data_IF_703244510347
#
_entry.id   IF_703244510347
#
_cell.length_a   1.000
_cell.length_b   1.000
_cell.length_c   1.000
_cell.angle_alpha   90.00
_cell.angle_beta   90.00
_cell.angle_gamma   90.00
#
_symmetry.space_group_name_H-M   'P 1'
#
loop_
_entity.id
_entity.type
_entity.pdbx_description
1 polymer ?
#
# COMPACT_ATOMS: atom_id res chain seq x y z
N UNK A 1 -4.47 65.16 -46.09
CA UNK A 1 -5.43 64.82 -45.74
C UNK A 1 -4.32 63.63 -44.43
N UNK A 2 -4.87 64.33 -43.06
CA UNK A 2 -4.51 63.78 -42.33
C UNK A 2 -5.19 62.02 -41.67
N UNK A 3 -4.96 61.35 -41.08
CA UNK A 3 -5.09 59.72 -40.74
C UNK A 3 -5.90 59.95 -39.13
N UNK A 4 -6.68 59.80 -38.80
CA UNK A 4 -7.02 59.30 -37.25
C UNK A 4 -6.23 58.84 -36.37
N UNK A 5 -5.62 59.58 -35.88
CA UNK A 5 -4.61 59.00 -34.62
C UNK A 5 -5.51 57.81 -33.88
N UNK A 6 -5.37 56.67 -33.93
CA UNK A 6 -6.55 55.74 -33.29
C UNK A 6 -5.41 55.63 -31.73
N UNK A 7 -5.94 56.48 -30.90
CA UNK A 7 -5.35 56.78 -29.53
C UNK A 7 -5.64 55.52 -28.09
N UNK A 8 -4.91 54.35 -29.20
CA UNK A 8 -5.21 52.90 -27.82
C UNK A 8 -4.42 51.99 -27.70
N UNK A 9 -3.15 52.84 -28.87
CA UNK A 9 -1.43 52.09 -28.96
C UNK A 9 -0.86 51.88 -28.03
N UNK A 10 -1.02 52.71 -26.55
CA UNK A 10 -0.25 53.01 -25.42
C UNK A 10 0.28 51.90 -24.71
N UNK A 11 -0.72 50.45 -24.40
CA UNK A 11 -0.36 49.62 -23.19
C UNK A 11 -1.12 48.35 -23.94
N UNK A 12 -0.15 47.82 -25.25
CA UNK A 12 -0.25 46.33 -25.43
C UNK A 12 0.64 45.43 -24.85
N UNK A 13 1.57 46.61 -24.12
CA UNK A 13 2.46 45.21 -23.31
C UNK A 13 2.26 45.49 -22.17
N UNK A 14 1.36 46.44 -21.35
CA UNK A 14 0.96 46.25 -19.74
C UNK A 14 -0.09 45.53 -19.95
N UNK A 15 -1.14 45.40 -21.23
CA UNK A 15 -1.88 44.67 -21.06
C UNK A 15 -1.47 43.17 -20.76
N UNK A 16 -0.51 42.69 -21.89
CA UNK A 16 0.14 41.51 -21.87
C UNK A 16 0.80 41.17 -20.68
N UNK A 17 1.52 42.31 -19.78
CA UNK A 17 1.68 41.91 -18.58
C UNK A 17 0.78 41.50 -17.47
N UNK A 18 -0.37 42.08 -17.38
CA UNK A 18 -1.27 41.50 -16.21
C UNK A 18 -1.62 40.66 -16.76
N UNK A 19 -2.17 40.07 -17.91
CA UNK A 19 -2.05 38.55 -18.49
C UNK A 19 -1.68 37.87 -17.83
N UNK A 20 -0.15 38.17 -17.94
CA UNK A 20 1.10 36.69 -17.46
C UNK A 20 1.25 37.04 -16.52
N UNK A 21 1.35 38.02 -15.42
CA UNK A 21 0.75 38.10 -13.78
C UNK A 21 0.04 37.53 -13.47
N UNK A 22 -1.39 37.56 -13.76
CA UNK A 22 -2.50 36.88 -13.96
C UNK A 22 -2.59 35.28 -13.46
N UNK A 23 -1.80 34.79 -15.12
CA UNK A 23 -1.67 33.29 -15.15
C UNK A 23 -0.32 32.84 -14.55
N UNK A 24 0.62 33.73 -13.96
CA UNK A 24 1.55 33.29 -12.73
C UNK A 24 1.22 33.03 -11.71
N UNK A 25 0.14 33.96 -11.09
CA UNK A 25 -0.29 33.88 -9.91
C UNK A 25 -1.43 33.08 -9.66
N UNK A 26 -2.09 32.69 -10.69
CA UNK A 26 -2.79 31.89 -10.60
C UNK A 26 -2.42 29.81 -11.02
N UNK A 27 -1.00 29.96 -11.34
CA UNK A 27 -0.58 28.40 -11.50
C UNK A 27 0.19 28.65 -10.30
N UNK A 28 0.79 29.63 -9.73
CA UNK A 28 1.77 29.63 -8.48
C UNK A 28 0.85 29.77 -7.33
N UNK A 29 -0.59 30.22 -7.35
CA UNK A 29 -1.41 29.82 -6.34
C UNK A 29 -2.34 28.54 -6.34
N UNK A 30 -2.55 27.89 -7.50
CA UNK A 30 -2.93 26.52 -7.82
C UNK A 30 -1.46 25.27 -7.89
N UNK A 31 -1.22 25.12 -6.93
CA UNK A 31 -0.03 24.01 -7.27
C UNK A 31 -0.04 22.92 -7.94
N UNK A 32 0.33 22.64 -8.82
CA UNK A 32 0.53 21.55 -9.77
C UNK A 32 -0.02 21.16 -11.07
N UNK A 33 0.85 22.26 -11.89
CA UNK A 33 0.46 21.59 -13.11
C UNK A 33 1.50 21.51 -13.82
N UNK A 34 3.03 21.64 -13.30
CA UNK A 34 4.40 21.08 -13.72
C UNK A 34 4.86 19.86 -12.49
N UNK A 35 4.64 19.74 -11.54
CA UNK A 35 4.90 18.49 -10.91
C UNK A 35 4.35 17.16 -10.65
N UNK A 36 3.90 16.63 -12.33
CA UNK A 36 2.84 15.43 -12.28
C UNK A 36 3.84 14.72 -13.05
N UNK A 37 5.20 15.07 -13.51
CA UNK A 37 5.69 13.63 -13.60
C UNK A 37 6.32 13.01 -12.33
N UNK A 38 5.60 12.40 -11.44
CA UNK A 38 5.56 11.46 -10.04
C UNK A 38 5.49 10.35 -10.89
N UNK A 39 7.21 9.70 -11.88
CA UNK A 39 7.32 8.86 -11.70
C UNK A 39 8.01 8.20 -10.03
N UNK A 40 6.69 7.09 -10.20
CA UNK A 40 7.01 6.71 -9.08
C UNK A 40 6.18 6.34 -7.30
N UNK A 41 4.73 6.83 -7.51
CA UNK A 41 3.53 6.97 -7.40
C UNK A 41 3.08 5.56 -7.84
N UNK A 42 3.84 3.96 -7.67
CA UNK A 42 3.12 3.50 -8.34
C UNK A 42 2.75 2.43 -7.35
N UNK A 43 1.21 3.03 -6.73
CA UNK A 43 0.40 2.38 -6.10
C UNK A 43 0.54 0.79 -5.95
N UNK A 44 1.90 -0.03 -5.93
CA UNK A 44 1.91 -1.51 -5.31
C UNK A 44 0.09 -1.69 -4.76
N UNK A 45 -0.48 -2.00 -5.02
CA UNK A 45 -1.62 -2.80 -5.10
C UNK A 45 -1.37 -3.95 -3.75
N UNK A 46 -1.07 -3.67 -2.63
CA UNK A 46 -0.74 -4.00 -1.60
C UNK A 46 -2.24 -4.43 -1.17
N UNK A 47 -2.85 -5.28 -1.10
CA UNK A 47 -3.82 -6.18 -0.61
C UNK A 47 -3.88 -5.95 0.56
N UNK A 48 -4.34 -5.49 1.20
CA UNK A 48 -4.32 -5.00 3.06
C UNK A 48 -5.83 -5.68 3.19
N UNK A 49 -5.94 -6.31 3.39
CA UNK A 49 -7.61 -6.97 3.96
C UNK A 49 -7.93 -6.59 5.60
N UNK A 50 -8.59 -5.55 5.97
CA UNK A 50 -7.98 -5.04 7.25
C UNK A 50 -9.30 -5.88 7.93
N UNK A 51 -10.54 -6.71 7.63
CA UNK A 51 -10.56 -8.19 8.13
C UNK A 51 -10.96 -8.80 6.95
N UNK A 52 -10.57 -10.42 7.50
CA UNK A 52 -10.37 -11.20 5.94
C UNK A 52 -12.14 -12.04 6.02
N UNK A 53 -13.16 -11.93 7.02
CA UNK A 53 -13.94 -12.50 7.14
C UNK A 53 -13.38 -14.41 6.84
N UNK A 54 -12.32 -14.84 7.32
CA UNK A 54 -12.43 -16.55 6.81
C UNK A 54 -11.51 -16.68 8.17
N UNK A 55 -12.19 -17.89 8.67
CA UNK A 55 -11.36 -18.70 9.73
C UNK A 55 -11.10 -20.01 9.38
N UNK A 56 -10.82 -20.89 10.53
CA UNK A 56 -10.97 -22.04 10.01
C UNK A 56 -11.97 -22.73 9.84
N UNK A 57 -13.41 -22.88 10.26
CA UNK A 57 -14.67 -23.25 9.36
C UNK A 57 -14.66 -23.39 8.15
N UNK A 58 -14.37 -22.74 7.52
CA UNK A 58 -14.32 -22.00 6.06
C UNK A 58 -13.30 -22.80 5.41
N UNK A 59 -12.32 -23.48 5.94
CA UNK A 59 -11.38 -24.28 5.14
C UNK A 59 -10.98 -25.83 5.45
N UNK A 60 -11.64 -26.52 4.35
CA UNK A 60 -12.21 -27.81 4.71
C UNK A 60 -10.72 -28.83 4.52
N UNK A 61 -10.99 -29.71 5.75
CA UNK A 61 -9.96 -30.54 6.30
C UNK A 61 -8.32 -29.53 6.68
N UNK A 62 -7.39 -30.51 6.25
CA UNK A 62 -6.07 -29.97 7.10
C UNK A 62 -5.47 -30.07 8.34
N UNK A 63 -6.07 -30.78 9.29
CA UNK A 63 -6.52 -30.69 10.75
C UNK A 63 -5.31 -30.46 11.43
N UNK A 64 -4.01 -31.15 11.37
CA UNK A 64 -3.03 -30.92 11.60
C UNK A 64 -2.54 -29.98 11.57
N UNK A 65 -2.70 -29.19 10.04
CA UNK A 65 -2.24 -27.70 9.62
C UNK A 65 -2.86 -26.75 11.00
N UNK A 66 -4.13 -26.46 10.94
CA UNK A 66 -4.81 -25.77 11.26
C UNK A 66 -4.61 -26.10 13.12
N UNK A 67 -4.00 -27.52 13.89
CA UNK A 67 -3.53 -27.05 15.18
C UNK A 67 -2.32 -26.42 15.18
N UNK A 68 -1.50 -26.84 14.48
CA UNK A 68 -0.13 -26.17 14.59
C UNK A 68 -0.14 -24.73 14.28
N UNK A 69 -1.24 -23.91 13.44
CA UNK A 69 -1.68 -22.87 13.37
C UNK A 69 -2.07 -22.15 14.53
N UNK A 70 -2.79 -23.12 15.29
CA UNK A 70 -3.47 -22.43 16.41
C UNK A 70 -2.67 -21.54 17.90
N UNK A 71 -1.27 -22.42 17.89
CA UNK A 71 -0.31 -21.47 18.56
C UNK A 71 -0.22 -20.22 18.38
N UNK A 72 0.26 -20.10 16.63
CA UNK A 72 0.58 -18.66 16.19
C UNK A 72 -0.88 -17.87 16.03
N UNK A 73 -1.74 -18.61 16.14
CA UNK A 73 -3.29 -17.44 16.50
C UNK A 73 -2.93 -17.09 18.02
N UNK A 74 -2.82 -18.33 18.80
CA UNK A 74 -3.18 -17.31 20.27
C UNK A 74 -2.07 -16.38 20.28
N UNK A 75 -0.95 -16.28 19.78
CA UNK A 75 0.17 -15.46 20.03
C UNK A 75 -0.11 -14.29 19.27
N UNK A 76 -0.92 -14.19 18.11
CA UNK A 76 -1.26 -12.64 17.65
C UNK A 76 -2.72 -12.42 18.61
N UNK A 77 -2.58 -12.99 19.10
CA UNK A 77 -4.12 -12.46 19.82
C UNK A 77 -3.92 -12.01 21.74
N UNK A 78 -2.42 -12.46 21.63
CA UNK A 78 -2.11 -12.66 22.90
C UNK A 78 -0.44 -11.88 23.20
N UNK A 79 -0.14 -11.38 22.30
CA UNK A 79 1.22 -11.21 22.45
C UNK A 79 2.18 -10.95 24.07
N UNK A 80 1.10 -10.37 24.88
CA UNK A 80 1.90 -10.00 26.24
C UNK A 80 2.15 -11.40 27.02
N UNK A 81 1.22 -12.36 26.88
CA UNK A 81 1.36 -13.75 27.57
C UNK A 81 2.98 -14.01 26.88
N UNK A 82 3.35 -14.20 26.19
CA UNK A 82 4.34 -14.97 25.21
C UNK A 82 5.72 -14.14 25.92
N UNK A 83 5.10 -12.88 25.60
CA UNK A 83 6.51 -11.78 26.07
C UNK A 83 7.17 -12.05 27.35
N UNK A 84 6.06 -12.24 28.63
CA UNK A 84 6.55 -12.42 29.79
C UNK A 84 6.86 -13.65 30.33
N UNK A 85 6.60 -14.87 29.72
CA UNK A 85 7.20 -16.25 29.76
C UNK A 85 8.60 -16.49 28.90
N UNK A 86 8.92 -15.44 28.35
CA UNK A 86 10.02 -15.08 27.22
C UNK A 86 10.14 -16.22 26.55
N UNK A 87 9.05 -16.35 25.72
CA UNK A 87 9.00 -17.58 25.09
C UNK A 87 9.37 -16.85 23.54
N UNK A 88 10.49 -17.96 22.85
CA UNK A 88 10.68 -17.47 21.18
C UNK A 88 9.85 -18.08 20.57
N UNK A 89 9.13 -16.96 20.10
CA UNK A 89 8.42 -17.72 19.01
C UNK A 89 8.81 -17.57 17.53
N UNK A 90 8.32 -18.19 16.97
CA UNK A 90 8.58 -18.22 15.34
C UNK A 90 8.67 -17.12 14.62
N UNK A 91 9.52 -16.50 13.69
CA UNK A 91 9.10 -15.72 12.71
C UNK A 91 8.16 -15.50 12.05
N UNK A 92 7.92 -16.73 11.39
CA UNK A 92 6.94 -17.40 10.46
C UNK A 92 6.40 -18.15 10.19
N UNK A 93 5.75 -18.69 9.49
CA UNK A 93 5.30 -20.31 8.75
C UNK A 93 5.46 -20.56 7.64
N UNK A 94 6.55 -21.31 7.01
CA UNK A 94 6.23 -21.97 5.42
C UNK A 94 5.17 -22.73 5.16
N UNK A 95 3.92 -22.83 4.37
CA UNK A 95 3.20 -23.56 4.24
C UNK A 95 3.20 -23.87 2.91
N UNK A 96 3.83 -25.15 3.00
CA UNK A 96 4.11 -26.16 1.99
C UNK A 96 3.28 -27.39 1.26
N UNK A 97 3.02 -27.65 -0.22
CA UNK A 97 2.14 -28.50 -0.84
C UNK A 97 2.17 -28.24 -1.91
N UNK A 98 0.98 -28.85 -3.05
CA UNK A 98 0.97 -28.85 -3.97
C UNK A 98 -0.07 -27.45 -4.72
N UNK A 99 -0.33 -26.75 -5.84
CA UNK A 99 -1.12 -25.91 -5.90
C UNK A 99 -2.79 -26.15 -5.87
N UNK A 100 -3.36 -25.07 -5.62
CA UNK A 100 -4.67 -25.34 -5.24
C UNK A 100 -5.32 -26.03 -4.14
N UNK A 101 -4.08 -26.67 -2.96
CA UNK A 101 -4.43 -27.63 -1.73
C UNK A 101 -4.99 -26.02 -0.71
N UNK A 102 -5.04 -24.59 -0.62
CA UNK A 102 -5.72 -23.59 -0.14
C UNK A 102 -5.01 -22.97 0.90
N UNK A 103 -3.54 -23.18 0.71
CA UNK A 103 -2.87 -22.29 1.34
C UNK A 103 -2.44 -21.19 1.71
N UNK A 104 -3.59 -20.49 0.85
CA UNK A 104 -3.25 -18.99 0.65
C UNK A 104 -4.81 -18.56 1.49
N UNK A 105 -5.81 -19.61 1.40
CA UNK A 105 -7.07 -19.73 2.52
C UNK A 105 -6.56 -19.80 3.22
N UNK A 106 -5.88 -21.17 4.14
CA UNK A 106 -5.46 -20.75 5.66
C UNK A 106 -4.90 -19.97 5.91
N UNK A 107 -3.84 -19.20 5.55
CA UNK A 107 -3.11 -17.96 5.84
C UNK A 107 -3.94 -17.07 6.19
N UNK A 108 -5.10 -16.73 5.61
CA UNK A 108 -5.97 -15.70 5.76
C UNK A 108 -7.18 -15.94 6.96
N UNK A 109 -7.49 -17.28 6.96
CA UNK A 109 -8.09 -18.12 8.27
C UNK A 109 -7.22 -17.72 9.49
N UNK A 110 -5.88 -17.66 9.16
CA UNK A 110 -4.88 -17.33 10.84
C UNK A 110 -5.45 -16.03 10.74
N UNK A 111 -5.16 -15.47 10.72
CA UNK A 111 -5.83 -13.87 10.52
C UNK A 111 -6.99 -13.45 10.89
N UNK A 112 -7.96 -14.36 10.09
CA UNK A 112 -9.46 -14.29 10.91
C UNK A 112 -9.31 -14.84 12.09
N UNK A 113 -9.04 -15.65 12.72
CA UNK A 113 -8.97 -16.18 13.66
C UNK A 113 -8.95 -15.21 15.07
N UNK A 114 -7.16 -14.49 14.30
CA UNK A 114 -6.39 -14.04 15.22
C UNK A 114 -7.42 -12.09 15.59
N UNK A 115 -8.18 -12.34 14.16
CA UNK A 115 -8.72 -10.83 14.06
C UNK A 115 -7.51 -9.68 13.75
N UNK A 116 -6.73 -10.32 12.84
CA UNK A 116 -5.26 -9.21 12.60
C UNK A 116 -5.47 -9.04 11.19
N UNK A 117 -5.02 -7.72 10.55
CA UNK A 117 -5.22 -7.13 9.09
C UNK A 117 -4.15 -8.34 8.42
N UNK A 118 -4.64 -8.38 7.25
CA UNK A 118 -3.45 -9.43 6.41
C UNK A 118 -3.46 -8.69 5.25
N UNK A 119 -2.10 -8.93 5.15
CA UNK A 119 -1.21 -8.28 3.78
C UNK A 119 -1.12 -9.58 3.26
N UNK A 120 -0.92 -9.40 1.62
CA UNK A 120 -0.53 -10.34 0.34
C UNK A 120 0.10 -9.60 -0.45
N UNK A 121 1.54 -10.44 -0.73
CA UNK A 121 2.42 -10.01 -1.85
C UNK A 121 2.39 -10.87 -2.82
N UNK A 122 1.94 -11.34 -4.34
CA UNK A 122 2.13 -12.10 -5.34
C UNK A 122 3.92 -12.28 -5.41
N UNK A 123 3.66 -13.19 -5.48
CA UNK A 123 5.49 -13.61 -6.07
C UNK A 123 5.91 -13.39 -7.59
N UNK A 124 4.97 -12.74 -8.65
CA UNK A 124 4.86 -11.97 -9.74
C UNK A 124 5.13 -10.54 -9.25
N UNK A 125 4.88 -9.83 -7.88
CA UNK A 125 5.32 -8.54 -7.66
C UNK A 125 6.09 -8.06 -7.36
N UNK A 126 7.36 -9.03 -7.20
CA UNK A 126 9.12 -9.51 -6.78
C UNK A 126 9.85 -9.11 -8.27
N UNK A 127 9.01 -9.95 -9.58
CA UNK A 127 9.48 -9.85 -10.56
C UNK A 127 9.34 -8.57 -11.48
N UNK A 128 9.69 -7.74 -11.13
CA UNK A 128 9.41 -6.54 -11.72
C UNK A 128 11.02 -6.64 -12.91
N UNK A 129 10.47 -5.91 -14.14
CA UNK A 129 11.77 -6.00 -14.97
C UNK A 129 11.83 -4.42 -15.06
N UNK A 130 12.03 -3.83 -13.66
CA UNK A 130 13.04 -2.38 -13.20
C UNK A 130 13.64 -3.19 -12.42
N UNK A 131 15.34 -2.98 -11.98
CA UNK A 131 15.80 -3.14 -10.84
C UNK A 131 15.35 -2.28 -10.07
N UNK A 132 15.28 -2.38 -8.55
CA UNK A 132 14.64 -1.68 -7.73
C UNK A 132 13.40 -1.55 -7.26
N UNK A 133 12.50 -1.59 -7.95
CA UNK A 133 11.02 -1.53 -7.64
C UNK A 133 10.43 -2.74 -6.71
N UNK A 134 10.60 -3.86 -7.09
CA UNK A 134 10.61 -4.72 -5.98
C UNK A 134 10.87 -4.78 -4.99
N UNK A 135 12.10 -4.16 -4.52
CA UNK A 135 12.28 -3.98 -3.14
C UNK A 135 11.75 -2.36 -2.10
N UNK A 136 11.67 -1.86 -3.18
CA UNK A 136 10.67 -0.76 -2.84
C UNK A 136 9.41 -1.37 -2.16
N UNK A 137 8.67 -2.01 -2.82
CA UNK A 137 7.46 -2.81 -2.97
C UNK A 137 7.15 -3.52 -1.24
N UNK A 138 8.29 -4.38 -1.02
CA UNK A 138 8.84 -4.89 0.05
C UNK A 138 8.44 -4.17 1.35
N UNK A 139 9.71 -2.82 1.38
CA UNK A 139 9.86 -2.22 2.01
C UNK A 139 8.64 -1.13 2.38
N UNK A 140 7.88 -0.91 1.82
CA UNK A 140 6.66 -0.02 2.01
C UNK A 140 5.29 -0.88 2.48
N UNK A 141 5.37 -2.37 2.08
CA UNK A 141 4.23 -3.41 2.65
C UNK A 141 4.80 -3.60 4.12
N UNK A 142 6.00 -3.79 4.15
CA UNK A 142 6.58 -3.65 5.49
C UNK A 142 6.11 -2.33 6.48
N UNK A 143 6.79 -1.08 6.12
CA UNK A 143 6.01 0.03 6.59
C UNK A 143 4.59 -0.24 6.98
N UNK A 144 3.70 -0.39 6.07
CA UNK A 144 1.95 0.08 6.18
C UNK A 144 2.15 -1.52 6.95
N UNK A 145 2.54 -2.63 7.19
CA UNK A 145 2.32 -3.63 8.45
C UNK A 145 2.59 -3.09 9.65
N UNK A 146 3.95 -2.11 9.82
CA UNK A 146 4.37 -2.21 11.24
C UNK A 146 3.11 -0.74 11.64
N UNK A 147 2.81 -0.16 11.16
CA UNK A 147 1.29 0.74 11.70
C UNK A 147 0.25 0.33 12.10
N UNK A 148 0.36 -0.84 11.71
CA UNK A 148 -0.94 -1.74 11.79
C UNK A 148 -0.76 -2.95 13.01
N UNK A 149 0.27 -3.13 13.42
CA UNK A 149 0.87 -4.13 13.96
C UNK A 149 0.07 -4.20 15.40
N UNK A 150 -0.30 -5.70 15.55
CA UNK A 150 0.02 -7.17 15.40
C UNK A 150 -0.48 -7.36 13.49
N UNK A 151 -0.36 -7.63 13.07
CA UNK A 151 -0.49 -8.61 11.45
C UNK A 151 0.07 -9.36 10.85
N UNK A 152 -0.73 -10.08 10.34
CA UNK A 152 -0.23 -11.28 9.37
C UNK A 152 0.46 -10.91 8.00
#
# INVERSE_FOLDING_TARGET
WNPPVTRNGKYPFLFIYVIFAFVYRRISKGGGMMGGMGVGKNTAKVYVQKKTGVTFKDVAGQDEAKESLTEIVDFLHNPDKYARIGAKLPKGALLVGPPGTGKTLLAKAVAGEANVPFFSLAGSDFVEMFVGVGASRVRDLFKEAQKLAPTT
#
